data_IF_814871087221
#
_entry.id   IF_814871087221
#
_cell.length_a   1.000
_cell.length_b   1.000
_cell.length_c   1.000
_cell.angle_alpha   90.00
_cell.angle_beta   90.00
_cell.angle_gamma   90.00
#
_symmetry.space_group_name_H-M   'P 1'
#
loop_
_entity.id
_entity.type
_entity.pdbx_description
1 polymer ?
#
# COMPACT_ATOMS: atom_id res chain seq x y z
N UNK A 1 0.29 7.35 9.84
CA UNK A 1 -0.99 7.55 9.80
C UNK A 1 -1.98 6.98 9.57
N UNK A 2 -2.93 5.66 10.01
CA UNK A 2 -3.66 4.87 9.08
C UNK A 2 -5.08 6.03 9.28
N UNK A 3 -5.34 5.65 8.04
CA UNK A 3 -6.27 6.58 7.53
C UNK A 3 -8.37 5.61 7.83
N UNK A 4 -8.50 6.23 8.66
CA UNK A 4 -9.77 5.60 9.80
C UNK A 4 -10.91 6.23 9.10
N UNK A 5 -11.87 5.25 8.48
CA UNK A 5 -12.88 5.74 7.73
C UNK A 5 -13.80 5.22 8.78
N UNK A 6 -14.65 6.15 9.59
CA UNK A 6 -15.85 5.92 10.32
C UNK A 6 -16.87 6.11 9.50
N UNK A 7 -18.14 5.15 10.01
CA UNK A 7 -19.53 5.52 9.75
C UNK A 7 -20.05 5.44 11.03
N UNK A 8 -21.36 6.54 11.18
CA UNK A 8 -22.44 5.98 12.05
C UNK A 8 -23.32 5.45 12.15
N UNK A 9 -23.83 4.06 12.92
CA UNK A 9 -24.75 3.33 12.81
C UNK A 9 -26.02 3.94 12.34
N UNK A 10 -26.79 3.32 11.56
CA UNK A 10 -28.09 4.25 10.82
C UNK A 10 -28.76 2.84 12.30
N UNK A 11 -29.50 3.76 13.30
CA UNK A 11 -30.56 3.19 14.03
C UNK A 11 -32.01 3.77 13.61
N UNK A 12 -32.31 2.70 12.02
CA UNK A 12 -33.38 3.04 11.40
C UNK A 12 -34.35 1.63 11.47
N UNK A 13 -35.36 1.76 11.99
CA UNK A 13 -36.29 0.62 11.90
C UNK A 13 -35.79 0.02 10.26
N UNK A 14 -35.54 -1.56 10.30
CA UNK A 14 -35.81 -1.85 8.82
C UNK A 14 -37.37 -1.97 8.00
N UNK A 15 -37.12 -1.46 7.05
CA UNK A 15 -38.76 -1.51 6.69
C UNK A 15 -39.50 -0.34 5.88
N UNK A 16 -38.59 1.39 5.36
CA UNK A 16 -39.04 2.17 4.72
C UNK A 16 -38.50 2.67 3.66
N UNK A 17 -38.54 1.53 2.72
CA UNK A 17 -37.84 1.68 1.63
C UNK A 17 -38.28 2.70 0.47
N UNK A 18 -37.83 3.79 0.68
CA UNK A 18 -38.13 5.15 0.07
C UNK A 18 -36.50 5.56 0.39
N UNK A 19 -36.05 6.07 -0.20
CA UNK A 19 -34.75 7.36 -0.13
C UNK A 19 -35.24 8.33 0.48
N UNK A 20 -34.75 7.93 1.97
CA UNK A 20 -34.53 8.93 3.04
C UNK A 20 -33.45 9.50 2.94
N UNK A 21 -32.71 10.69 3.32
CA UNK A 21 -31.54 11.27 3.39
C UNK A 21 -31.23 10.26 4.35
N UNK A 22 -29.99 10.25 4.91
CA UNK A 22 -29.62 8.69 5.54
C UNK A 22 -29.63 10.03 7.10
N UNK A 23 -30.20 8.81 7.99
CA UNK A 23 -30.52 9.05 9.24
C UNK A 23 -28.90 8.52 9.73
N UNK A 24 -28.24 9.67 10.52
CA UNK A 24 -26.95 9.49 11.01
C UNK A 24 -27.44 9.71 12.71
N UNK A 25 -27.34 8.53 13.19
CA UNK A 25 -27.46 8.18 14.82
C UNK A 25 -26.30 7.47 15.33
N UNK A 26 -26.16 6.82 16.61
CA UNK A 26 -25.20 6.34 17.29
C UNK A 26 -23.93 6.57 17.40
N UNK A 27 -23.01 5.67 18.11
CA UNK A 27 -21.70 6.01 17.97
C UNK A 27 -20.97 6.02 16.40
N UNK A 28 -19.91 6.77 17.18
CA UNK A 28 -19.02 6.45 15.35
C UNK A 28 -18.41 4.90 15.80
N UNK A 29 -18.53 4.25 14.74
CA UNK A 29 -17.75 2.98 14.13
C UNK A 29 -16.91 2.79 13.29
N UNK A 30 -15.87 2.28 13.13
CA UNK A 30 -14.95 2.46 12.25
C UNK A 30 -15.16 1.36 11.21
N UNK A 31 -15.10 1.56 9.71
CA UNK A 31 -16.05 0.48 9.13
C UNK A 31 -15.16 0.34 8.12
N UNK A 32 -13.63 0.53 7.85
CA UNK A 32 -12.48 0.34 7.07
C UNK A 32 -11.68 1.29 7.24
N UNK A 33 -9.98 0.85 6.97
CA UNK A 33 -8.97 1.48 7.06
C UNK A 33 -8.36 1.21 5.69
N UNK A 34 -7.46 2.16 5.40
CA UNK A 34 -6.90 1.94 4.71
C UNK A 34 -5.01 3.33 5.08
N UNK A 35 -4.04 2.07 5.90
CA UNK A 35 -2.62 2.99 5.82
C UNK A 35 -1.19 2.75 5.35
N UNK A 36 -1.29 1.34 4.34
CA UNK A 36 -0.77 1.06 3.20
C UNK A 36 -1.69 0.58 2.14
N UNK A 37 -0.95 1.76 0.91
CA UNK A 37 -1.48 0.91 0.03
C UNK A 37 -1.92 -0.16 -0.71
N UNK A 38 -2.75 -1.29 -1.05
CA UNK A 38 -2.97 -2.57 -1.67
C UNK A 38 -3.21 -3.43 -0.33
N UNK A 39 -2.46 -3.58 1.21
CA UNK A 39 -2.68 -4.32 2.21
C UNK A 39 -3.99 -4.88 2.01
N UNK A 40 -4.68 -3.71 2.18
CA UNK A 40 -6.32 -4.22 2.26
C UNK A 40 -6.94 -5.00 1.04
N UNK A 41 -6.55 -4.26 0.08
CA UNK A 41 -6.92 -5.20 -0.86
C UNK A 41 -6.67 -6.51 -1.62
N UNK A 42 -5.19 -6.42 -1.45
CA UNK A 42 -4.94 -7.83 -2.49
C UNK A 42 -3.90 -8.34 -1.26
N UNK A 43 -3.48 -8.13 -0.07
CA UNK A 43 -2.73 -8.99 1.22
C UNK A 43 -3.55 -9.57 1.91
N UNK A 44 -4.51 -8.84 2.66
CA UNK A 44 -5.59 -9.54 3.68
C UNK A 44 -6.43 -10.04 2.88
N UNK A 45 -6.95 -11.28 3.50
CA UNK A 45 -7.76 -13.21 2.55
C UNK A 45 -9.25 -12.12 2.92
N UNK A 46 -10.10 -12.76 2.26
CA UNK A 46 -11.73 -11.70 1.81
C UNK A 46 -12.23 -12.42 3.59
N UNK A 47 -12.18 -13.08 4.29
CA UNK A 47 -13.08 -13.53 5.33
C UNK A 47 -12.54 -12.78 6.45
N UNK A 48 -11.66 -12.48 6.82
CA UNK A 48 -11.54 -11.47 7.73
C UNK A 48 -10.70 -9.92 6.86
N UNK A 49 -11.73 -9.64 6.00
CA UNK A 49 -11.44 -7.94 5.81
C UNK A 49 -12.39 -7.02 6.65
N UNK A 50 -13.75 -7.45 6.87
CA UNK A 50 -14.51 -7.23 7.75
C UNK A 50 -13.44 -7.08 9.42
N UNK A 51 -13.04 -7.51 9.68
CA UNK A 51 -12.20 -7.85 11.32
C UNK A 51 -11.24 -7.15 11.07
N UNK A 52 -10.21 -7.18 9.83
CA UNK A 52 -9.20 -5.98 9.31
C UNK A 52 -9.75 -4.51 9.56
N UNK A 53 -10.96 -4.56 8.88
CA UNK A 53 -11.24 -2.80 8.98
C UNK A 53 -11.86 -2.77 10.08
N UNK A 54 -12.19 -3.11 10.88
CA UNK A 54 -12.73 -2.87 12.08
C UNK A 54 -11.80 -2.93 12.67
N UNK A 55 -10.83 -3.53 13.27
CA UNK A 55 -9.57 -3.52 14.10
C UNK A 55 -8.59 -2.47 13.88
N UNK A 56 -7.73 -1.86 14.91
CA UNK A 56 -6.63 -1.06 15.38
C UNK A 56 -5.42 -1.27 14.81
N UNK A 57 -4.39 -0.38 14.11
CA UNK A 57 -3.26 -1.03 13.69
C UNK A 57 -2.26 -1.50 14.92
N UNK A 58 -2.47 -1.51 16.56
CA UNK A 58 -1.75 -2.25 17.49
C UNK A 58 -2.55 -3.52 17.54
N UNK A 59 -3.20 -3.91 16.97
CA UNK A 59 -3.94 -5.25 17.09
C UNK A 59 -3.57 -5.71 15.97
N UNK A 60 -2.66 -5.44 14.85
CA UNK A 60 -2.63 -5.62 13.29
C UNK A 60 -1.55 -7.52 13.48
N UNK A 61 -1.11 -8.14 14.67
CA UNK A 61 0.27 -8.94 14.86
C UNK A 61 -1.26 -10.05 14.71
N UNK A 62 -2.57 -10.03 15.00
CA UNK A 62 -3.23 -11.39 14.04
C UNK A 62 -3.33 -11.61 12.56
N UNK A 63 -2.76 -10.18 11.75
CA UNK A 63 -2.59 -10.70 10.61
C UNK A 63 -1.66 -10.82 9.92
N UNK A 64 -0.70 -11.21 10.55
CA UNK A 64 0.67 -11.35 10.34
C UNK A 64 0.87 -11.84 9.26
N UNK A 65 0.18 -13.45 9.28
CA UNK A 65 0.47 -14.32 8.15
C UNK A 65 0.30 -14.08 6.83
N UNK A 66 -1.07 -13.27 7.09
CA UNK A 66 -1.26 -12.79 5.41
C UNK A 66 -0.05 -11.78 4.76
N UNK A 67 0.92 -11.08 5.38
CA UNK A 67 1.91 -10.31 4.87
C UNK A 67 3.48 -11.80 4.61
N UNK A 68 3.08 -12.52 5.61
CA UNK A 68 4.55 -13.17 5.49
C UNK A 68 4.42 -14.61 4.79
N UNK A 69 3.13 -14.84 4.30
CA UNK A 69 2.56 -15.99 3.42
C UNK A 69 1.98 -15.73 2.66
N UNK A 70 1.68 -14.48 1.39
CA UNK A 70 0.63 -13.56 0.53
C UNK A 70 0.36 -14.53 -0.54
N UNK A 71 -0.74 -15.11 -0.60
CA UNK A 71 -1.12 -15.80 -1.71
C UNK A 71 -1.06 -14.91 -3.27
N UNK A 72 -0.97 -13.93 -2.99
CA UNK A 72 -1.15 -12.77 -4.72
C UNK A 72 0.24 -13.56 -5.15
N UNK A 73 1.40 -13.91 -4.94
CA UNK A 73 2.34 -13.87 -5.60
C UNK A 73 2.27 -15.25 -6.59
N UNK A 74 1.77 -16.67 -5.94
CA UNK A 74 1.25 -17.51 -6.10
C UNK A 74 -0.12 -17.54 -7.16
N UNK A 75 -0.55 -16.65 -7.01
CA UNK A 75 -1.47 -16.24 -7.85
C UNK A 75 -1.11 -15.74 -9.32
N UNK A 76 -0.38 -14.96 -9.25
CA UNK A 76 0.50 -14.51 -10.67
C UNK A 76 1.50 -15.16 -11.17
N UNK A 77 1.94 -16.33 -10.50
CA UNK A 77 2.59 -17.29 -11.25
C UNK A 77 1.29 -18.13 -11.77
N UNK A 78 0.71 -18.64 -11.02
CA UNK A 78 -0.38 -19.47 -12.16
C UNK A 78 -1.07 -19.11 -12.73
N UNK A 79 -1.45 -17.59 -13.59
CA UNK A 79 -1.29 -16.44 -14.35
C UNK A 79 -0.42 -16.50 -15.38
N UNK A 80 1.00 -16.26 -14.96
CA UNK A 80 2.02 -15.89 -15.95
C UNK A 80 3.27 -17.14 -15.33
N UNK A 81 3.01 -18.27 -15.92
CA UNK A 81 3.87 -19.32 -15.36
C UNK A 81 5.42 -18.73 -15.64
N UNK A 82 5.74 -18.18 -16.62
CA UNK A 82 7.31 -17.10 -16.42
C UNK A 82 7.49 -16.56 -15.07
N UNK A 83 6.41 -15.84 -14.49
CA UNK A 83 6.12 -14.68 -13.22
C UNK A 83 6.80 -15.70 -11.82
N UNK A 84 7.64 -16.78 -11.72
CA UNK A 84 7.93 -17.12 -10.33
C UNK A 84 7.64 -16.57 -9.05
N UNK A 85 7.12 -17.26 -8.40
CA UNK A 85 7.09 -16.83 -7.11
C UNK A 85 8.08 -16.97 -6.32
N UNK A 86 8.03 -15.30 -5.16
CA UNK A 86 9.54 -15.62 -4.57
C UNK A 86 9.31 -16.72 -3.58
N UNK A 87 10.66 -17.29 -2.93
CA UNK A 87 10.72 -18.56 -2.62
C UNK A 87 11.20 -18.17 -0.73
N UNK A 88 11.74 -17.28 -0.42
CA UNK A 88 11.52 -16.71 0.85
C UNK A 88 10.39 -16.66 1.61
N UNK A 89 10.24 -17.57 2.59
CA UNK A 89 9.54 -17.64 3.29
C UNK A 89 9.97 -17.79 5.01
N UNK A 90 9.05 -16.90 5.95
CA UNK A 90 8.08 -16.30 5.70
C UNK A 90 8.64 -14.48 5.36
N UNK A 91 7.64 -13.88 4.84
CA UNK A 91 8.42 -12.92 3.58
C UNK A 91 8.71 -11.44 4.34
N UNK A 92 9.58 -11.80 5.34
CA UNK A 92 9.99 -10.25 6.02
C UNK A 92 10.33 -9.21 5.30
N UNK A 93 10.84 -9.44 3.76
CA UNK A 93 11.01 -7.82 3.01
C UNK A 93 9.61 -7.22 3.05
N UNK A 94 7.92 -8.05 3.49
CA UNK A 94 6.86 -7.68 3.08
C UNK A 94 6.71 -7.08 4.31
N UNK A 95 7.01 -7.73 5.34
CA UNK A 95 6.94 -7.23 6.92
C UNK A 95 7.74 -5.83 7.01
N UNK A 96 9.01 -5.63 5.95
CA UNK A 96 9.54 -4.48 6.08
C UNK A 96 8.97 -3.34 5.59
N UNK A 97 7.89 -3.60 4.51
CA UNK A 97 7.54 -2.61 3.06
C UNK A 97 6.29 -2.22 4.17
N UNK A 98 5.88 -3.44 4.51
CA UNK A 98 3.83 -2.93 4.46
C UNK A 98 3.96 -2.60 5.62
N UNK A 99 4.63 -3.17 6.89
CA UNK A 99 4.10 -2.90 8.43
C UNK A 99 5.11 -2.36 9.55
N UNK A 100 6.33 -2.32 9.06
CA UNK A 100 7.59 -1.65 9.39
C UNK A 100 7.99 0.32 9.28
N UNK A 101 8.33 -0.09 7.87
CA UNK A 101 8.69 0.96 7.14
C UNK A 101 10.48 0.43 6.69
N UNK A 102 11.03 1.74 6.22
CA UNK A 102 12.00 1.23 5.34
C UNK A 102 13.35 1.79 6.48
N UNK A 103 13.93 1.03 6.90
CA UNK A 103 15.56 1.55 8.30
C UNK A 103 16.04 2.97 7.61
N UNK A 104 16.45 3.83 7.98
CA UNK A 104 16.71 4.92 7.53
C UNK A 104 16.22 6.26 6.54
N UNK A 105 14.59 5.87 5.74
CA UNK A 105 13.77 6.27 5.15
C UNK A 105 12.22 6.59 6.13
N UNK A 106 12.05 6.03 6.35
CA UNK A 106 10.51 6.17 7.21
C UNK A 106 10.03 5.01 8.59
N UNK A 107 11.22 3.84 8.78
CA UNK A 107 10.86 3.58 9.70
C UNK A 107 11.32 4.44 11.55
N UNK A 108 10.54 4.22 12.06
CA UNK A 108 10.56 4.87 13.62
C UNK A 108 11.52 3.97 14.77
N UNK A 109 12.36 4.74 15.15
CA UNK A 109 12.52 4.33 16.18
C UNK A 109 12.45 3.02 16.98
N UNK A 110 11.20 3.05 17.55
CA UNK A 110 10.75 2.22 18.55
C UNK A 110 9.13 1.58 17.49
N UNK A 111 9.85 0.56 15.93
CA UNK A 111 8.40 0.39 15.18
C UNK A 111 7.52 -1.05 16.08
N UNK A 112 6.75 -0.59 15.94
CA UNK A 112 5.58 -1.69 16.16
C UNK A 112 5.09 -1.53 14.81
N UNK A 113 5.04 -3.47 14.33
CA UNK A 113 4.84 -3.95 12.98
C UNK A 113 3.37 -3.73 12.98
N UNK A 114 2.55 -2.64 12.36
CA UNK A 114 1.61 -2.43 12.17
C UNK A 114 1.27 -1.74 10.24
N UNK A 115 0.01 -1.60 10.16
CA UNK A 115 -0.41 -1.63 8.10
C UNK A 115 -1.02 0.35 8.49
N UNK A 116 0.39 0.82 8.77
CA UNK A 116 0.34 2.12 8.49
C UNK A 116 0.99 3.08 7.51
N UNK A 117 0.77 3.83 7.26
CA UNK A 117 1.62 5.04 6.10
C UNK A 117 2.19 5.42 6.70
N UNK A 118 3.83 6.35 6.82
CA UNK A 118 4.44 6.54 6.97
C UNK A 118 5.03 7.76 6.80
N UNK A 119 5.38 8.48 7.41
CA UNK A 119 6.42 9.66 6.54
C UNK A 119 7.16 10.60 7.85
N UNK A 120 8.72 10.32 6.94
CA UNK A 120 9.55 11.17 8.04
C UNK A 120 9.63 12.78 6.97
N UNK A 121 9.13 13.18 8.17
CA UNK A 121 9.64 15.03 8.12
C UNK A 121 10.89 15.39 7.94
N UNK A 122 11.95 14.77 8.24
CA UNK A 122 12.73 15.08 8.30
C UNK A 122 13.98 15.02 6.39
N UNK A 123 13.17 13.92 6.03
CA UNK A 123 13.72 14.10 4.32
C UNK A 123 12.68 15.28 4.01
N UNK A 124 13.77 16.03 2.98
CA UNK A 124 12.96 17.17 2.76
C UNK A 124 12.19 16.96 1.26
N UNK A 125 11.02 17.37 0.98
CA UNK A 125 10.01 17.23 -0.24
C UNK A 125 11.30 17.24 -1.43
N UNK A 126 10.92 16.57 -2.60
CA UNK A 126 11.78 16.54 -3.93
C UNK A 126 11.17 17.69 -4.60
N UNK A 127 12.15 18.30 -5.41
CA UNK A 127 11.15 18.87 -6.09
C UNK A 127 10.74 18.07 -7.73
N UNK A 128 9.63 18.96 -8.50
CA UNK A 128 8.47 18.14 -8.76
C UNK A 128 9.06 17.08 -10.38
N UNK A 129 10.52 18.18 -10.72
CA UNK A 129 11.45 17.69 -12.22
C UNK A 129 12.38 16.31 -11.56
N UNK A 130 12.16 16.26 -9.94
CA UNK A 130 13.37 15.09 -9.30
C UNK A 130 12.53 14.27 -8.65
N UNK A 131 11.09 14.55 -9.13
CA UNK A 131 10.35 13.20 -8.10
C UNK A 131 10.38 11.76 -9.24
N UNK A 132 10.35 10.53 -8.40
CA UNK A 132 10.33 9.46 -9.30
C UNK A 132 8.84 8.77 -8.83
N UNK A 133 7.81 8.66 -9.65
CA UNK A 133 6.79 7.31 -9.57
C UNK A 133 7.13 6.21 -8.59
N UNK A 134 8.62 5.88 -8.34
CA UNK A 134 8.76 4.92 -8.13
C UNK A 134 9.45 4.90 -6.80
N UNK A 135 9.43 5.93 -6.44
CA UNK A 135 9.90 6.53 -5.13
C UNK A 135 11.24 5.98 -4.65
N UNK A 136 11.10 5.73 -3.60
CA UNK A 136 12.31 5.12 -2.85
C UNK A 136 12.91 4.16 -3.58
N UNK A 137 12.18 3.15 -4.40
CA UNK A 137 13.23 2.14 -4.98
C UNK A 137 13.91 3.03 -6.21
N UNK A 138 13.44 3.68 -6.71
CA UNK A 138 13.91 4.51 -7.71
C UNK A 138 14.73 5.71 -6.76
N UNK A 139 15.40 5.66 -5.66
CA UNK A 139 16.31 6.46 -4.98
C UNK A 139 15.64 7.99 -4.67
N UNK A 140 14.46 8.05 -4.86
CA UNK A 140 13.32 9.23 -4.40
C UNK A 140 13.11 8.69 -3.12
N UNK A 141 13.77 9.38 -2.25
CA UNK A 141 13.72 9.02 -0.28
C UNK A 141 12.09 9.99 0.03
N UNK A 142 12.07 10.86 -0.38
CA UNK A 142 10.73 11.83 -0.35
C UNK A 142 9.30 11.57 -0.86
N UNK A 143 9.43 10.05 -1.76
CA UNK A 143 8.38 9.38 -2.20
C UNK A 143 7.95 7.74 -1.73
N UNK A 144 6.96 7.54 -2.21
CA UNK A 144 6.80 6.09 -1.36
C UNK A 144 7.69 5.20 -1.30
N UNK A 145 7.62 4.24 0.15
CA UNK A 145 6.79 4.58 1.25
C UNK A 145 7.06 5.08 2.38
N UNK A 146 7.66 6.47 2.14
CA UNK A 146 7.49 7.59 2.90
C UNK A 146 6.58 8.86 2.34
N UNK A 147 5.44 8.33 3.43
CA UNK A 147 4.45 9.24 2.47
C UNK A 147 3.44 8.47 1.21
N UNK A 148 3.09 9.13 0.42
CA UNK A 148 2.37 8.98 -0.59
C UNK A 148 2.12 10.12 -1.35
N UNK A 149 2.45 10.49 -2.44
CA UNK A 149 2.24 11.94 -3.10
C UNK A 149 1.02 10.96 -4.57
N UNK A 150 0.39 12.25 -5.10
CA UNK A 150 -0.50 11.84 -5.59
C UNK A 150 0.30 11.02 -7.45
N UNK A 151 1.86 11.50 -7.80
CA UNK A 151 2.63 11.10 -8.68
C UNK A 151 3.28 9.12 -8.37
N UNK A 152 2.97 9.12 -7.14
CA UNK A 152 3.70 8.29 -6.53
C UNK A 152 3.29 7.24 -6.98
N UNK A 153 3.39 6.15 -8.21
CA UNK A 153 2.69 4.37 -8.23
C UNK A 153 2.84 3.56 -7.45
N UNK A 154 1.90 3.75 -6.63
CA UNK A 154 2.03 2.72 -5.63
C UNK A 154 1.12 1.11 -5.96
N UNK A 155 0.53 1.16 -7.65
CA UNK A 155 0.12 0.05 -7.76
C UNK A 155 1.58 -0.65 -8.45
N UNK A 156 2.09 -0.18 -9.32
CA UNK A 156 2.81 -1.16 -9.99
C UNK A 156 4.49 -1.53 -8.70
N UNK A 157 4.67 -0.37 -7.81
CA UNK A 157 5.80 -0.88 -6.44
C UNK A 157 4.76 -1.62 -6.08
N UNK A 158 3.77 -1.80 -5.10
CA UNK A 158 3.22 -2.70 -4.11
C UNK A 158 3.50 -4.60 -5.06
N UNK A 159 2.83 -4.39 -6.55
CA UNK A 159 2.85 -5.35 -7.38
C UNK A 159 4.28 -6.32 -7.54
N UNK A 160 5.24 -5.07 -7.93
CA UNK A 160 6.73 -5.35 -8.09
C UNK A 160 7.22 -5.88 -6.52
N UNK A 161 7.06 -5.40 -5.41
CA UNK A 161 7.56 -5.48 -4.31
C UNK A 161 6.81 -7.21 -3.48
N UNK A 162 5.54 -7.27 -4.01
CA UNK A 162 5.16 -8.68 -4.06
C UNK A 162 5.46 -9.93 -4.53
N UNK A 163 6.11 -9.28 -5.74
CA UNK A 163 7.28 -10.45 -6.36
C UNK A 163 8.29 -10.32 -6.44
N UNK A 164 8.49 -9.48 -5.39
CA UNK A 164 10.28 -9.71 -4.56
C UNK A 164 11.52 -8.94 -5.10
N UNK A 165 11.14 -7.78 -5.68
CA UNK A 165 11.54 -6.63 -6.34
C UNK A 165 12.48 -6.25 -5.11
N UNK A 166 12.37 -6.32 -3.35
CA UNK A 166 13.22 -5.87 -2.29
C UNK A 166 14.36 -6.91 -2.26
N UNK A 167 14.16 -8.44 -2.51
CA UNK A 167 15.13 -9.00 -2.72
C UNK A 167 15.90 -8.91 -3.92
N UNK A 168 15.86 -8.12 -5.07
CA UNK A 168 16.59 -7.68 -5.93
C UNK A 168 17.28 -6.74 -5.52
N UNK A 169 16.75 -5.68 -4.93
CA UNK A 169 17.28 -3.85 -4.72
C UNK A 169 18.30 -4.09 -3.65
N UNK A 170 17.97 -5.35 -2.43
CA UNK A 170 18.69 -5.30 -1.47
C UNK A 170 20.55 -6.15 -1.73
N UNK A 171 20.51 -6.92 -3.06
CA UNK A 171 21.53 -7.25 -3.65
C UNK A 171 22.15 -8.65 -2.43
N UNK A 172 23.08 -9.53 -2.53
CA UNK A 172 23.17 -10.58 -1.91
C UNK A 172 23.65 -10.55 -1.13
N UNK A 173 24.23 -9.00 -0.68
CA UNK A 173 24.89 -9.01 0.80
C UNK A 173 23.31 -8.04 1.73
N UNK A 174 22.39 -8.65 1.50
CA UNK A 174 21.29 -7.93 1.92
C UNK A 174 21.76 -6.33 2.53
N UNK A 175 21.96 -4.77 2.13
CA UNK A 175 21.69 -3.88 2.26
C UNK A 175 21.03 -3.63 2.87
N UNK A 176 19.50 -3.88 2.57
CA UNK A 176 18.35 -3.22 3.04
C UNK A 176 17.58 -3.78 4.68
N UNK A 177 18.54 -4.88 4.64
CA UNK A 177 17.99 -5.59 5.97
C UNK A 177 16.75 -6.49 5.95
N UNK A 178 16.25 -7.08 4.71
CA UNK A 178 14.99 -7.41 4.41
C UNK A 178 14.90 -8.66 4.20
N UNK A 179 16.16 -9.94 4.68
CA UNK A 179 16.16 -10.68 4.79
C UNK A 179 15.74 -11.78 3.78
N UNK A 180 15.93 -11.76 2.55
CA UNK A 180 16.05 -12.27 1.65
C UNK A 180 17.20 -11.95 0.36
N UNK A 181 17.73 -12.23 -0.53
CA UNK A 181 18.80 -12.06 -1.78
C UNK A 181 17.68 -12.48 -3.67
N UNK A 182 18.52 -12.09 -4.40
CA UNK A 182 18.04 -11.97 -5.64
C UNK A 182 17.92 -13.03 -5.67
N UNK A 183 18.37 -14.43 -5.56
CA UNK A 183 18.45 -15.83 -5.93
C UNK A 183 16.53 -16.10 -5.57
N UNK A 184 16.10 -15.91 -4.40
CA UNK A 184 15.02 -16.24 -3.72
C UNK A 184 13.83 -15.67 -4.43
N UNK A 185 14.11 -14.80 -5.40
CA UNK A 185 13.06 -13.92 -5.90
C UNK A 185 13.53 -13.67 -7.70
N UNK A 186 12.89 -14.72 -8.30
CA UNK A 186 13.40 -15.03 -9.78
C UNK A 186 12.66 -13.79 -10.82
N UNK A 187 10.99 -13.81 -10.32
CA UNK A 187 10.71 -12.80 -11.33
C UNK A 187 10.87 -11.62 -10.31
N UNK A 188 11.38 -10.97 -9.30
CA UNK A 188 11.61 -10.08 -8.85
C UNK A 188 12.22 -8.58 -9.58
N UNK A 189 12.74 -8.65 -10.74
CA UNK A 189 13.22 -7.85 -11.31
C UNK A 189 12.37 -7.58 -12.40
N UNK A 190 11.18 -8.46 -12.64
CA UNK A 190 10.41 -7.93 -14.21
C UNK A 190 9.81 -6.88 -13.44
N UNK A 191 9.26 -5.62 -14.75
CA UNK A 191 8.80 -4.70 -14.43
C UNK A 191 7.21 -4.97 -14.69
N UNK A 192 6.72 -5.33 -13.61
CA UNK A 192 5.46 -5.15 -13.65
C UNK A 192 4.09 -3.93 -13.75
N UNK A 193 3.60 -3.60 -13.97
CA UNK A 193 3.02 -2.37 -14.10
C UNK A 193 1.81 -2.25 -14.75
N UNK A 194 0.82 -1.81 -14.25
CA UNK A 194 -1.02 -1.56 -14.68
C UNK A 194 -0.94 -0.75 -16.26
N UNK A 195 0.23 -0.69 -16.66
CA UNK A 195 -0.01 0.47 -18.27
C UNK A 195 -0.66 1.92 -17.90
N UNK A 196 -0.73 2.46 -16.43
CA UNK A 196 -1.09 3.62 -15.90
C UNK A 196 -0.11 4.26 -15.59
N UNK A 197 0.19 5.60 -15.61
CA UNK A 197 1.46 6.24 -15.03
C UNK A 197 1.08 8.00 -15.25
N UNK A 198 1.12 7.84 -14.32
CA UNK A 198 1.51 9.62 -13.85
C UNK A 198 2.80 10.21 -13.06
N UNK A 199 2.82 11.16 -13.99
CA UNK A 199 4.20 12.52 -13.04
C UNK A 199 4.04 13.38 -12.43
N UNK A 200 4.59 14.18 -11.73
CA UNK A 200 4.78 15.27 -11.16
C UNK A 200 3.98 16.12 -12.25
N UNK A 201 4.29 16.28 -13.36
CA UNK A 201 4.05 17.21 -14.41
C UNK A 201 2.06 17.09 -14.22
N UNK A 202 1.80 15.77 -14.13
CA UNK A 202 0.31 15.30 -14.60
C UNK A 202 -0.43 16.58 -13.40
N UNK A 203 0.14 17.23 -12.02
CA UNK A 203 -0.59 17.54 -11.37
C UNK A 203 -0.07 19.18 -10.97
N UNK A 204 -0.41 19.65 -10.12
CA UNK A 204 -0.56 21.48 -9.92
C UNK A 204 0.24 21.49 -9.04
N UNK A 205 0.91 22.63 -9.20
CA UNK A 205 2.00 22.85 -8.13
C UNK A 205 1.37 23.52 -6.78
N UNK A 206 0.11 23.89 -6.75
CA UNK A 206 -0.81 24.28 -5.33
C UNK A 206 -2.17 23.53 -5.13
N UNK A 207 -2.05 23.77 -4.02
CA UNK A 207 -3.92 23.01 -3.26
C UNK A 207 -4.35 23.49 -4.25
N UNK A 208 -5.46 22.57 -4.45
CA UNK A 208 -5.40 20.86 -4.13
C UNK A 208 -4.57 20.01 -4.82
N UNK A 209 -3.56 20.73 -5.74
CA UNK A 209 -2.24 19.45 -6.53
C UNK A 209 -3.23 18.84 -7.34
N UNK A 210 -4.62 18.28 -7.52
CA UNK A 210 -4.79 17.82 -8.55
C UNK A 210 -5.94 18.66 -9.71
N UNK A 211 -5.75 18.20 -10.87
CA UNK A 211 -6.75 18.95 -11.95
C UNK A 211 -7.97 18.61 -11.74
N UNK A 212 -8.76 19.34 -12.67
CA UNK A 212 -10.12 19.47 -12.83
C UNK A 212 -10.47 17.78 -13.09
N UNK A 213 -11.27 16.93 -12.94
CA UNK A 213 -11.96 15.22 -13.21
C UNK A 213 -11.92 15.79 -14.33
N UNK A 214 -11.29 14.34 -15.12
CA UNK A 214 -12.30 14.15 -16.21
C UNK A 214 -12.96 13.53 -16.15
N UNK A 215 -14.37 14.01 -17.41
CA UNK A 215 -15.63 13.61 -17.11
C UNK A 215 -15.84 11.94 -17.10
N UNK A 216 -16.35 11.07 -16.61
CA UNK A 216 -16.69 9.64 -17.03
C UNK A 216 -17.43 9.30 -17.63
N UNK A 217 -18.05 9.51 -18.18
CA UNK A 217 -18.67 9.35 -19.87
C UNK A 217 -18.58 10.44 -20.38
N UNK A 218 -18.81 10.62 -21.42
CA UNK A 218 -19.05 11.77 -22.80
C UNK A 218 -20.81 11.73 -22.63
N UNK A 219 -21.02 13.21 -22.57
CA UNK A 219 -22.57 13.05 -22.71
C UNK A 219 -22.80 13.87 -23.59
N UNK A 220 -23.11 12.90 -24.72
CA UNK A 220 -23.28 13.01 -26.34
C UNK A 220 -25.20 14.30 -26.33
#
# INVERSE_FOLDING_TARGET
MSNHSRCRLLNGAPGSGLNKASFNGGGWTQVSRLGMPLVNEVIIGLDDKDKFNASKPKDDAQFADYVTNPVLPALVESLFPSAKAPTNFPRTDLVTVFLKGISGVNQPANVVASEMLRLNTSIAPAAAGAQSPLGVAAGDNAGFPNGRRPGDDVLDLSLRVAMGALCVLTGTADTLKVGCKPTDAPAGALPFNDGVRKTAADFKTVFPYLNTPLPGSFND
#
